data_IF_872431876190
#
_entry.id   IF_872431876190
#
_cell.length_a   1.000
_cell.length_b   1.000
_cell.length_c   1.000
_cell.angle_alpha   90.00
_cell.angle_beta   90.00
_cell.angle_gamma   90.00
#
_symmetry.space_group_name_H-M   'P 1'
#
loop_
_entity.id
_entity.type
_entity.pdbx_description
1 polymer ?
#
# COMPACT_ATOMS: atom_id res chain seq x y z
N UNK A 1 18.78 18.49 -17.14
CA UNK A 1 18.19 17.47 -16.69
C UNK A 1 18.89 16.48 -17.21
N UNK A 2 20.19 15.60 -16.21
CA UNK A 2 20.43 14.56 -16.62
C UNK A 2 19.77 13.19 -17.20
N UNK A 3 20.46 12.43 -18.05
CA UNK A 3 19.58 10.88 -18.36
C UNK A 3 19.17 10.58 -17.31
N UNK A 4 19.76 9.91 -15.89
CA UNK A 4 19.79 9.35 -15.43
C UNK A 4 18.24 9.66 -14.37
N UNK A 5 17.57 11.17 -14.49
CA UNK A 5 16.90 12.22 -13.80
C UNK A 5 15.55 11.77 -14.25
N UNK A 6 15.96 11.33 -15.47
CA UNK A 6 14.54 11.79 -16.47
C UNK A 6 14.33 10.11 -16.03
N UNK A 7 15.29 8.56 -16.03
CA UNK A 7 14.41 7.21 -16.26
C UNK A 7 14.08 7.41 -14.86
N UNK A 8 14.67 7.57 -13.67
CA UNK A 8 14.06 7.89 -11.86
C UNK A 8 12.73 8.52 -12.73
N UNK A 9 12.59 9.58 -12.94
CA UNK A 9 11.15 10.48 -13.21
C UNK A 9 10.06 9.10 -13.60
N UNK A 10 10.54 9.04 -14.65
CA UNK A 10 9.60 7.87 -15.88
C UNK A 10 9.10 6.18 -14.40
N UNK A 11 10.13 5.67 -14.07
CA UNK A 11 9.88 4.56 -13.48
C UNK A 11 9.22 4.98 -11.94
N UNK A 12 9.22 6.35 -11.15
CA UNK A 12 8.37 6.53 -10.26
C UNK A 12 6.79 7.14 -10.83
N UNK A 13 6.85 7.41 -12.61
CA UNK A 13 5.45 7.35 -12.68
C UNK A 13 4.86 6.27 -12.88
N UNK A 14 5.88 5.22 -13.40
CA UNK A 14 5.14 3.94 -13.85
C UNK A 14 4.90 3.25 -12.05
N UNK A 15 6.03 3.53 -11.41
CA UNK A 15 5.45 2.81 -9.86
C UNK A 15 4.08 3.28 -9.10
N UNK A 16 3.62 5.04 -9.68
CA UNK A 16 2.94 5.45 -8.95
C UNK A 16 1.42 4.90 -9.45
N UNK A 17 1.39 4.93 -11.24
CA UNK A 17 0.53 4.64 -12.09
C UNK A 17 -0.11 3.15 -11.25
N UNK A 18 0.82 2.23 -11.42
CA UNK A 18 0.49 1.26 -10.65
C UNK A 18 -0.21 1.07 -9.28
N UNK A 19 0.32 1.48 -8.36
CA UNK A 19 0.24 1.70 -6.92
C UNK A 19 -1.67 2.69 -7.55
N UNK A 20 -2.41 3.26 -7.95
CA UNK A 20 -3.23 3.53 -8.40
C UNK A 20 -4.48 2.98 -8.86
N UNK A 21 -4.05 1.91 -10.19
CA UNK A 21 -4.47 1.16 -10.28
C UNK A 21 -4.75 -0.37 -9.12
N UNK A 22 -3.92 -0.29 -8.21
CA UNK A 22 -4.19 -1.21 -7.35
C UNK A 22 -4.78 -0.99 -6.62
N UNK A 23 -4.34 -0.18 -5.23
CA UNK A 23 -6.08 0.98 -4.82
C UNK A 23 -7.64 0.74 -5.66
N UNK A 24 -7.05 0.98 -7.04
CA UNK A 24 -8.66 0.67 -7.94
C UNK A 24 -9.19 -0.47 -7.73
N UNK A 25 -8.48 -1.73 -7.52
CA UNK A 25 -8.62 -3.00 -7.31
C UNK A 25 -9.89 -3.12 -6.21
N UNK A 26 -9.84 -2.31 -4.96
CA UNK A 26 -10.43 -2.24 -3.74
C UNK A 26 -11.47 -1.81 -3.78
N UNK A 27 -12.07 -0.41 -5.02
CA UNK A 27 -13.33 -0.47 -5.36
C UNK A 27 -14.02 -1.53 -6.03
N UNK A 28 -13.50 -2.04 -7.21
CA UNK A 28 -13.86 -3.75 -7.41
C UNK A 28 -14.40 -4.56 -6.72
N UNK A 29 -13.43 -4.91 -5.69
CA UNK A 29 -14.10 -6.15 -5.10
C UNK A 29 -14.96 -5.47 -3.60
N UNK A 30 -15.46 -3.97 -3.63
CA UNK A 30 -16.37 -3.78 -2.60
C UNK A 30 -17.66 -3.66 -3.53
N UNK A 31 -17.57 -3.32 -5.22
CA UNK A 31 -18.82 -3.50 -5.56
C UNK A 31 -19.11 -4.95 -5.81
N UNK A 32 -18.50 -6.20 -6.09
CA UNK A 32 -18.42 -7.39 -6.25
C UNK A 32 -18.95 -7.75 -4.85
N UNK A 33 -18.47 -8.09 -3.69
CA UNK A 33 -19.30 -7.98 -2.56
C UNK A 33 -20.72 -7.39 -2.30
N UNK A 34 -20.52 -6.57 -2.51
CA UNK A 34 -22.16 -5.57 -2.19
C UNK A 34 -22.75 -6.07 -2.89
N UNK A 35 -22.41 -6.30 -4.95
CA UNK A 35 -23.74 -6.45 -5.99
C UNK A 35 -24.20 -8.16 -5.48
N UNK A 36 -22.66 -9.45 -4.87
CA UNK A 36 -23.56 -10.61 -4.23
C UNK A 36 -23.94 -10.60 -3.36
N UNK A 37 -24.08 -9.56 -1.99
CA UNK A 37 -25.08 -9.74 -1.38
C UNK A 37 -26.87 -9.64 -1.34
N UNK A 38 -27.35 -9.61 -0.33
CA UNK A 38 -28.94 -9.13 -0.72
C UNK A 38 -28.64 -7.80 -0.54
N UNK A 39 -29.99 -6.77 -1.51
CA UNK A 39 -30.11 -5.26 -1.37
C UNK A 39 -30.23 -5.12 -0.11
N UNK A 40 -30.91 -5.55 1.34
CA UNK A 40 -31.05 -4.69 2.41
C UNK A 40 -29.65 -5.12 2.99
N UNK A 41 -28.37 -5.77 3.11
CA UNK A 41 -26.98 -5.55 3.51
C UNK A 41 -25.95 -4.83 2.52
N UNK A 42 -26.51 -4.53 1.57
CA UNK A 42 -25.21 -4.45 0.48
C UNK A 42 -24.78 -2.87 1.16
N UNK A 43 -25.21 -2.18 1.85
CA UNK A 43 -24.74 -0.42 2.51
C UNK A 43 -23.82 -1.26 3.76
N UNK A 44 -23.78 -2.34 4.28
CA UNK A 44 -23.25 -2.12 5.50
C UNK A 44 -22.01 -3.07 5.00
N UNK A 45 -22.03 -4.43 3.95
CA UNK A 45 -21.21 -5.15 3.28
C UNK A 45 -19.65 -3.89 2.78
N UNK A 46 -20.39 -2.49 1.83
CA UNK A 46 -19.81 -1.56 1.06
C UNK A 46 -18.66 -0.63 2.43
N UNK A 47 -19.64 -0.73 3.23
CA UNK A 47 -18.89 0.09 4.56
C UNK A 47 -17.73 -0.58 5.40
N UNK A 48 -17.96 -2.03 5.15
CA UNK A 48 -16.89 -2.99 5.83
C UNK A 48 -15.27 -2.66 5.18
N UNK A 49 -16.19 -2.85 3.97
CA UNK A 49 -14.39 -2.59 3.08
C UNK A 49 -13.92 -1.13 3.00
N UNK A 50 -15.03 -0.23 3.37
CA UNK A 50 -13.89 1.09 3.46
C UNK A 50 -13.32 1.07 4.73
N UNK A 51 -14.06 0.47 5.57
CA UNK A 51 -13.26 0.59 6.79
C UNK A 51 -12.06 -0.14 6.69
N UNK A 52 -12.21 -1.44 6.25
CA UNK A 52 -11.17 -2.71 6.06
C UNK A 52 -9.84 -1.88 5.47
N UNK A 53 -10.13 -1.03 4.19
CA UNK A 53 -8.68 -0.45 3.52
C UNK A 53 -8.15 0.11 4.86
N UNK A 54 -9.20 1.61 4.90
CA UNK A 54 -8.36 2.39 5.98
C UNK A 54 -7.40 2.06 7.38
N UNK A 55 -8.16 1.02 7.59
CA UNK A 55 -7.37 0.58 9.09
C UNK A 55 -6.06 -0.59 8.01
N UNK A 56 -6.24 -1.25 6.85
CA UNK A 56 -5.31 -1.39 6.17
C UNK A 56 -4.08 -0.83 5.96
N UNK A 57 -4.64 0.37 5.52
CA UNK A 57 -3.50 1.69 5.19
C UNK A 57 -2.96 2.09 5.91
N UNK A 58 -3.54 2.89 6.90
CA UNK A 58 -3.01 3.08 8.41
C UNK A 58 -1.66 1.93 9.35
N UNK A 59 -2.21 0.63 8.88
CA UNK A 59 -1.45 -0.48 10.11
C UNK A 59 -0.04 -0.67 8.79
N UNK A 60 -0.14 -0.58 7.71
CA UNK A 60 0.48 -0.54 6.57
C UNK A 60 1.82 0.81 6.75
N UNK A 61 1.15 1.74 7.04
CA UNK A 61 2.01 2.78 6.92
C UNK A 61 2.90 2.68 8.76
N UNK A 62 2.07 2.68 9.86
CA UNK A 62 2.77 2.29 10.80
C UNK A 62 3.52 1.32 11.12
N UNK A 63 3.56 0.49 10.58
CA UNK A 63 4.15 -1.21 10.76
C UNK A 63 4.48 -1.76 9.93
N UNK A 64 3.71 -2.15 8.51
CA UNK A 64 3.85 -3.16 7.75
C UNK A 64 4.88 -2.45 6.88
N UNK A 65 5.48 -1.32 6.93
CA UNK A 65 6.41 -0.83 5.72
C UNK A 65 7.62 -1.24 6.63
N UNK A 66 8.05 -0.98 7.82
CA UNK A 66 8.84 -1.63 8.95
C UNK A 66 9.11 -3.11 8.63
N UNK A 67 8.00 -4.05 8.45
CA UNK A 67 8.35 -5.57 8.53
C UNK A 67 8.50 -5.72 7.63
N UNK A 68 8.51 -5.32 6.18
CA UNK A 68 8.56 -5.70 4.93
C UNK A 68 9.78 -5.38 4.33
N UNK A 69 10.26 -3.97 4.03
CA UNK A 69 10.96 -2.92 3.57
C UNK A 69 12.02 -2.38 4.80
N UNK A 70 12.00 -2.71 5.98
CA UNK A 70 12.95 -2.26 7.09
C UNK A 70 14.39 -3.47 7.19
N UNK A 71 15.46 -3.03 7.41
CA UNK A 71 16.36 -3.24 8.08
C UNK A 71 16.00 -4.18 9.23
N UNK A 72 16.50 -5.60 8.55
CA UNK A 72 16.54 -6.73 9.97
C UNK A 72 16.83 -8.34 9.53
N UNK A 73 16.42 -9.17 9.06
CA UNK A 73 16.66 -10.22 8.79
C UNK A 73 16.24 -10.56 7.49
N UNK A 74 16.39 -12.04 6.99
CA UNK A 74 15.81 -12.10 5.21
C UNK A 74 14.24 -13.04 5.60
N UNK A 75 13.65 -12.27 6.45
CA UNK A 75 12.44 -12.96 7.03
C UNK A 75 11.27 -12.01 7.48
N UNK A 76 12.16 -11.02 7.91
CA UNK A 76 10.71 -9.91 9.23
C UNK A 76 12.21 -8.60 9.03
N UNK A 77 11.91 -7.35 8.71
CA UNK A 77 11.81 -6.33 9.61
C UNK A 77 11.78 -5.41 10.39
N UNK A 78 13.31 -5.05 11.15
CA UNK A 78 12.90 -4.83 12.51
C UNK A 78 13.20 -3.34 12.80
N UNK A 79 13.50 -2.64 11.81
CA UNK A 79 13.47 -0.84 11.96
C UNK A 79 12.93 -0.45 10.83
N UNK A 80 12.51 1.51 11.25
CA UNK A 80 11.36 2.07 10.63
C UNK A 80 10.01 2.38 10.48
N UNK A 81 9.47 1.88 11.81
CA UNK A 81 8.76 1.98 12.56
C UNK A 81 7.72 3.25 12.39
N UNK A 82 6.61 3.79 11.93
CA UNK A 82 5.96 4.72 11.70
C UNK A 82 6.72 5.52 10.03
N UNK A 83 7.51 4.52 9.39
CA UNK A 83 8.26 5.10 8.47
C UNK A 83 9.42 6.20 8.67
N UNK A 84 9.71 5.74 10.15
CA UNK A 84 11.12 6.85 10.88
C UNK A 84 12.00 5.89 9.79
N UNK A 85 12.51 7.09 9.38
CA UNK A 85 13.78 7.26 8.33
C UNK A 85 15.15 7.07 9.09
N UNK A 86 15.72 6.18 9.29
CA UNK A 86 17.33 6.30 9.57
C UNK A 86 18.25 5.94 8.27
N UNK A 87 19.41 6.83 8.49
CA UNK A 87 20.68 6.61 7.15
C UNK A 87 20.82 4.57 7.66
N UNK A 88 20.39 4.07 6.38
CA UNK A 88 20.07 2.81 5.73
C UNK A 88 19.21 1.99 6.48
N UNK A 89 18.01 2.57 6.79
CA UNK A 89 16.70 1.85 7.39
C UNK A 89 16.17 1.13 6.16
N UNK A 90 16.15 1.83 4.64
CA UNK A 90 15.41 0.91 3.64
C UNK A 90 16.16 1.03 2.60
N UNK A 91 17.52 0.71 2.86
CA UNK A 91 18.91 0.44 1.86
C UNK A 91 18.65 -0.67 0.34
N UNK A 92 17.29 -1.54 1.54
CA UNK A 92 16.42 -2.38 0.26
C UNK A 92 16.03 -1.95 -0.77
N UNK A 93 15.81 -0.38 -0.89
CA UNK A 93 14.25 0.09 -1.68
C UNK A 93 15.68 1.03 -2.77
N UNK A 94 16.80 0.80 -2.50
CA UNK A 94 17.88 1.58 -3.96
C UNK A 94 18.31 1.34 -4.74
#
# INVERSE_FOLDING_TARGET
>A
MNEAQVSLALDSLWVMLGAILVIGMQVGFALLEAGSTRMKNAGHVAGKQILSFAIASLAFWAAGFAITFGKGNGFIGTEGWFLKEGKETFSSLS
#
